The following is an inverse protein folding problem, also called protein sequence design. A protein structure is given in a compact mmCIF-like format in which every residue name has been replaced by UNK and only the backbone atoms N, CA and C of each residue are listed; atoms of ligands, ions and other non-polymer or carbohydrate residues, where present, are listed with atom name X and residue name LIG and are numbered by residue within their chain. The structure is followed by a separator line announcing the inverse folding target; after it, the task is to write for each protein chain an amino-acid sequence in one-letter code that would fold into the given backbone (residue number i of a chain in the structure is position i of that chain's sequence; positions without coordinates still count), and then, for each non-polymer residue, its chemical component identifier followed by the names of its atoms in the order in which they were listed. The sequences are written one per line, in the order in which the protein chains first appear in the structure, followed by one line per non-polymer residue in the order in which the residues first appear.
data_IF_813560585876
#
_entry.id   IF_813560585876
#
_cell.length_a   1.000
_cell.length_b   1.000
_cell.length_c   1.000
_cell.angle_alpha   90.00
_cell.angle_beta   90.00
_cell.angle_gamma   90.00
#
_symmetry.space_group_name_H-M   'P 1'
#
loop_
_entity.id
_entity.type
_entity.pdbx_description
1 polymer ?
#
# COMPACT_ATOMS: atom_id res chain seq x y z
N UNK A 1 -19.82 10.96 -27.23
CA UNK A 1 -19.78 10.21 -26.47
C UNK A 1 -20.82 10.20 -25.55
N UNK A 2 -21.74 9.25 -25.43
CA UNK A 2 -23.02 8.32 -25.38
C UNK A 2 -22.23 8.58 -23.58
N UNK A 3 -23.29 9.11 -22.69
CA UNK A 3 -23.32 9.13 -21.15
C UNK A 3 -23.22 8.10 -20.83
N UNK A 4 -22.34 7.64 -20.04
CA UNK A 4 -22.57 6.25 -19.15
C UNK A 4 -23.39 5.92 -18.41
N UNK A 5 -24.38 5.21 -18.69
CA UNK A 5 -25.46 4.65 -17.40
C UNK A 5 -24.66 4.10 -16.43
N UNK A 6 -24.61 4.60 -15.55
CA UNK A 6 -23.88 4.23 -14.08
C UNK A 6 -24.21 3.19 -13.35
N UNK A 7 -26.27 3.35 -13.43
CA UNK A 7 -26.69 2.03 -12.70
C UNK A 7 -26.46 0.58 -13.68
N UNK A 8 -26.79 0.25 -14.91
CA UNK A 8 -26.14 -0.74 -15.32
C UNK A 8 -24.55 -0.71 -15.52
N UNK A 9 -23.41 0.00 -15.36
CA UNK A 9 -22.23 -0.01 -15.08
C UNK A 9 -22.44 -0.73 -13.10
N UNK A 10 -22.83 -0.01 -12.46
CA UNK A 10 -22.99 -0.51 -11.12
C UNK A 10 -23.23 -2.24 -10.84
N UNK A 11 -24.52 -2.23 -11.64
CA UNK A 11 -24.58 -4.10 -11.42
C UNK A 11 -23.32 -4.29 -12.54
N UNK A 12 -23.36 -4.33 -13.47
CA UNK A 12 -21.93 -5.33 -13.60
C UNK A 12 -21.14 -5.36 -12.99
N UNK A 13 -20.49 -4.32 -12.29
CA UNK A 13 -19.16 -4.57 -11.25
C UNK A 13 -19.87 -5.34 -10.50
N UNK A 14 -20.85 -4.84 -9.82
CA UNK A 14 -21.38 -5.76 -8.51
C UNK A 14 -21.53 -7.56 -8.87
N UNK A 15 -21.97 -7.35 -9.97
CA UNK A 15 -22.28 -8.99 -10.72
C UNK A 15 -20.75 -9.58 -10.41
N UNK A 16 -20.26 -9.29 -10.82
CA UNK A 16 -18.22 -9.50 -10.52
C UNK A 16 -17.97 -9.96 -9.29
N UNK A 17 -18.35 -9.03 -8.29
CA UNK A 17 -18.14 -8.98 -7.04
C UNK A 17 -18.79 -10.27 -6.42
N UNK A 18 -19.75 -10.08 -6.27
CA UNK A 18 -21.48 -11.20 -5.90
C UNK A 18 -20.74 -12.21 -6.76
N UNK A 19 -20.71 -12.72 -7.77
CA UNK A 19 -20.26 -14.11 -8.28
C UNK A 19 -19.10 -14.97 -7.44
N UNK A 20 -17.67 -14.01 -7.46
CA UNK A 20 -16.60 -14.00 -7.12
C UNK A 20 -16.78 -14.03 -5.74
N UNK A 21 -17.76 -13.48 -5.03
CA UNK A 21 -17.79 -14.06 -3.57
C UNK A 21 -18.04 -15.44 -2.91
N UNK A 22 -19.45 -15.77 -3.82
CA UNK A 22 -20.09 -17.23 -3.74
C UNK A 22 -19.06 -18.10 -3.65
N UNK A 23 -17.82 -18.20 -4.61
CA UNK A 23 -16.91 -18.98 -4.86
C UNK A 23 -15.93 -18.85 -3.58
N UNK A 24 -16.01 -18.12 -2.90
CA UNK A 24 -14.65 -17.98 -1.19
C UNK A 24 -15.06 -18.76 -0.72
N UNK A 25 -14.45 -19.59 -0.17
CA UNK A 25 -14.38 -20.92 0.97
C UNK A 25 -12.60 -21.82 1.31
N UNK A 26 -13.02 -23.03 1.07
CA UNK A 26 -11.90 -23.41 1.35
C UNK A 26 -10.63 -23.69 0.96
N UNK A 27 -10.62 -23.13 -0.67
CA UNK A 27 -9.24 -22.60 -1.41
C UNK A 27 -8.74 -21.71 -1.02
N UNK A 28 -9.57 -20.63 -0.38
CA UNK A 28 -9.18 -19.45 -0.27
C UNK A 28 -8.14 -19.69 1.24
N UNK A 29 -8.73 -20.01 1.94
CA UNK A 29 -8.26 -20.48 3.27
C UNK A 29 -7.05 -21.40 3.33
N UNK A 30 -7.04 -22.39 2.43
CA UNK A 30 -5.37 -23.27 1.88
C UNK A 30 -4.79 -22.54 1.82
N UNK A 31 -4.91 -21.23 0.54
CA UNK A 31 -3.78 -20.78 -0.19
C UNK A 31 -3.25 -19.29 1.51
N UNK A 32 -4.15 -18.82 2.46
CA UNK A 32 -3.64 -17.92 3.05
C UNK A 32 -2.65 -18.73 4.10
N UNK A 33 -3.07 -19.81 4.25
CA UNK A 33 -2.37 -20.96 5.18
C UNK A 33 -0.95 -21.24 4.98
N UNK A 34 -1.07 -21.54 3.63
CA UNK A 34 0.18 -21.89 2.77
C UNK A 34 0.90 -20.97 3.04
N UNK A 35 0.28 -19.71 2.27
CA UNK A 35 1.50 -18.30 2.81
C UNK A 35 1.66 -18.16 3.85
N UNK A 36 1.17 -17.96 4.98
CA UNK A 36 1.69 -18.07 6.25
C UNK A 36 2.80 -19.19 6.75
N UNK A 37 2.90 -20.74 6.34
CA UNK A 37 3.67 -21.52 6.67
C UNK A 37 5.07 -21.31 5.52
N UNK A 38 4.79 -20.57 4.47
CA UNK A 38 5.86 -20.69 3.60
C UNK A 38 6.74 -19.11 4.31
N UNK A 39 6.30 -18.07 4.31
CA UNK A 39 6.74 -16.92 5.18
C UNK A 39 7.64 -17.20 6.23
N UNK A 40 6.80 -18.42 7.15
CA UNK A 40 7.52 -18.59 8.83
C UNK A 40 8.60 -19.33 8.25
N UNK A 41 8.47 -20.04 7.19
CA UNK A 41 9.59 -21.30 6.67
C UNK A 41 10.97 -20.15 6.38
N UNK A 42 10.55 -18.87 5.56
CA UNK A 42 11.68 -17.80 4.72
C UNK A 42 12.09 -17.79 6.45
N UNK A 43 11.27 -16.79 7.31
CA UNK A 43 11.82 -16.15 8.36
C UNK A 43 12.76 -16.64 9.35
N UNK A 44 12.05 -18.50 9.74
CA UNK A 44 13.56 -19.16 10.14
C UNK A 44 14.36 -19.53 9.45
N UNK A 45 14.56 -19.90 8.12
CA UNK A 45 15.63 -19.94 7.29
C UNK A 45 16.52 -19.02 7.40
N UNK A 46 16.14 -17.73 7.22
CA UNK A 46 16.37 -17.06 7.15
C UNK A 46 17.46 -16.72 8.13
N UNK A 47 17.00 -16.67 9.53
CA UNK A 47 17.58 -16.44 10.75
C UNK A 47 18.63 -17.32 10.85
N UNK A 48 19.07 -18.67 10.52
CA UNK A 48 19.63 -19.70 10.71
C UNK A 48 20.31 -19.21 9.84
N UNK A 49 20.04 -18.94 8.33
CA UNK A 49 21.28 -18.72 7.41
C UNK A 49 22.01 -17.80 7.73
N UNK A 50 21.35 -16.87 8.54
CA UNK A 50 22.37 -15.31 9.35
C UNK A 50 23.53 -16.11 9.99
N UNK A 51 23.86 -16.71 10.91
CA UNK A 51 24.51 -17.36 12.18
C UNK A 51 25.46 -18.13 11.39
N UNK A 52 25.10 -18.88 9.74
CA UNK A 52 25.31 -19.76 9.24
C UNK A 52 26.77 -18.81 8.54
N UNK A 53 27.14 -17.20 7.92
CA UNK A 53 27.64 -16.62 7.24
C UNK A 53 29.11 -16.76 7.51
N UNK A 54 29.33 -17.57 9.23
CA UNK A 54 30.65 -17.29 9.35
C UNK A 54 31.06 -18.70 8.35
N UNK A 55 30.74 -19.30 7.93
CA UNK A 55 30.69 -20.97 7.29
C UNK A 55 31.08 -19.92 5.79
N UNK A 56 30.37 -19.54 5.16
CA UNK A 56 30.61 -19.75 4.08
C UNK A 56 29.37 -18.12 3.69
N UNK A 57 30.35 -16.87 3.44
CA UNK A 57 30.03 -15.31 2.97
C UNK A 57 28.32 -15.59 2.36
N UNK A 58 28.20 -16.78 1.33
CA UNK A 58 26.83 -16.64 0.63
C UNK A 58 26.05 -16.81 1.73
N UNK A 59 25.89 -17.97 2.55
CA UNK A 59 24.61 -17.94 3.38
C UNK A 59 24.49 -16.84 3.82
N UNK A 60 25.27 -15.70 4.25
CA UNK A 60 24.56 -14.79 4.82
C UNK A 60 23.42 -14.18 4.04
N UNK A 61 24.36 -13.99 2.88
CA UNK A 61 23.39 -13.05 2.00
C UNK A 61 22.02 -13.83 1.60
N UNK A 62 21.73 -14.99 1.15
CA UNK A 62 20.57 -15.92 0.97
C UNK A 62 19.65 -15.44 2.76
N UNK A 63 20.17 -15.84 3.52
CA UNK A 63 20.00 -15.45 5.04
C UNK A 63 18.84 -13.97 4.91
N UNK A 64 19.23 -12.88 4.35
CA UNK A 64 19.27 -11.74 4.58
C UNK A 64 18.08 -11.56 2.97
N UNK A 65 18.34 -12.36 2.12
CA UNK A 65 16.95 -12.66 0.76
C UNK A 65 15.73 -13.04 1.47
N UNK A 66 16.38 -14.52 1.94
CA UNK A 66 14.67 -15.10 2.67
C UNK A 66 14.33 -14.49 4.16
N UNK A 67 14.82 -13.65 4.51
CA UNK A 67 14.19 -12.49 5.52
C UNK A 67 13.63 -11.40 4.75
N UNK A 68 14.53 -10.82 3.66
CA UNK A 68 13.67 -9.70 3.10
C UNK A 68 12.38 -10.39 2.37
N UNK A 69 12.33 -11.62 1.74
CA UNK A 69 11.03 -12.60 1.86
C UNK A 69 9.57 -12.76 2.28
N UNK A 70 10.62 -13.09 3.75
CA UNK A 70 9.32 -13.26 4.71
C UNK A 70 8.78 -12.05 5.27
N UNK A 71 9.81 -10.90 5.47
CA UNK A 71 8.77 -9.75 5.27
C UNK A 71 8.08 -9.11 4.41
N UNK A 72 8.41 -9.38 2.89
CA UNK A 72 7.70 -8.85 1.80
C UNK A 72 6.09 -9.72 2.15
N UNK A 73 6.57 -10.88 2.23
CA UNK A 73 4.74 -11.53 2.18
C UNK A 73 4.32 -11.39 3.65
N UNK A 74 4.53 -11.30 4.53
CA UNK A 74 3.91 -10.68 6.46
C UNK A 74 3.29 -9.38 5.95
N UNK A 75 4.39 -8.05 5.02
CA UNK A 75 3.73 -6.62 4.61
C UNK A 75 2.73 -7.16 3.86
N UNK A 76 3.13 -7.53 2.69
CA UNK A 76 1.90 -7.36 1.79
C UNK A 76 0.92 -8.43 1.49
N UNK A 77 1.41 -9.56 1.84
CA UNK A 77 0.27 -10.42 1.35
C UNK A 77 -0.77 -11.15 2.36
N UNK A 78 0.13 -11.06 3.70
CA UNK A 78 -0.76 -11.71 5.07
C UNK A 78 -0.98 -10.43 5.51
N UNK A 79 -0.24 -9.45 5.83
CA UNK A 79 -1.03 -8.51 6.74
C UNK A 79 -1.83 -7.54 6.09
N UNK A 80 -1.37 -7.19 5.21
CA UNK A 80 -2.42 -6.07 4.35
C UNK A 80 -3.51 -6.66 4.12
N UNK A 81 -4.09 -7.54 3.29
CA UNK A 81 -5.37 -8.52 2.82
C UNK A 81 -5.87 -8.95 4.57
N UNK A 82 -5.16 -9.22 5.51
CA UNK A 82 -6.04 -9.37 6.87
C UNK A 82 -6.22 -8.65 7.43
N UNK A 83 -5.64 -7.23 7.55
CA UNK A 83 -6.52 -5.84 7.65
C UNK A 83 -7.23 -5.49 6.80
N UNK A 84 -7.70 -5.72 5.68
CA UNK A 84 -8.99 -5.24 4.50
C UNK A 84 -9.99 -6.89 5.33
N UNK A 85 -9.65 -7.19 5.94
CA UNK A 85 -10.96 -8.25 6.56
C UNK A 85 -11.12 -9.37 5.75
N UNK A 86 -10.45 -9.46 4.67
CA UNK A 86 -10.57 -10.55 3.67
C UNK A 86 -10.46 -11.83 3.62
N UNK A 87 -10.04 -12.40 5.20
CA UNK A 87 -10.22 -13.42 5.65
C UNK A 87 -11.26 -13.91 6.48
N UNK A 88 -12.33 -12.84 7.51
CA UNK A 88 -12.67 -12.48 8.40
C UNK A 88 -13.66 -13.27 8.29
N UNK A 89 -14.15 -13.76 7.21
CA UNK A 89 -15.25 -14.94 6.95
C UNK A 89 -14.79 -16.06 7.28
N UNK A 90 -13.06 -16.65 7.79
CA UNK A 90 -13.05 -17.74 8.42
C UNK A 90 -13.36 -17.14 10.22
N UNK A 91 -13.57 -16.69 10.41
CA UNK A 91 -14.00 -16.30 11.74
C UNK A 91 -12.28 -17.29 12.99
N UNK A 92 -11.67 -16.85 12.29
CA UNK A 92 -9.76 -17.47 12.63
C UNK A 92 -8.83 -16.45 13.40
N UNK A 93 -8.65 -16.51 14.66
CA UNK A 93 -8.42 -15.68 15.76
C UNK A 93 -6.85 -14.94 15.41
N UNK A 94 -6.59 -15.88 14.92
CA UNK A 94 -5.12 -15.31 14.06
C UNK A 94 -4.89 -14.45 12.69
N UNK A 95 -5.85 -14.47 11.65
CA UNK A 95 -6.08 -13.96 10.77
C UNK A 95 -7.24 -13.08 10.64
N UNK A 96 -7.65 -12.51 11.62
CA UNK A 96 -8.83 -11.64 11.34
C UNK A 96 -8.65 -10.15 12.17
N UNK A 97 -9.15 -9.61 10.92
CA UNK A 97 -8.91 -7.85 10.94
C UNK A 97 -9.04 -7.01 12.62
N UNK A 98 -9.97 -7.72 13.11
CA UNK A 98 -10.64 -7.35 14.68
C UNK A 98 -9.19 -7.11 15.47
N UNK A 99 -8.30 -8.32 15.45
CA UNK A 99 -7.31 -8.84 16.50
C UNK A 99 -6.07 -9.08 15.86
N UNK A 100 -5.75 -8.86 14.20
CA UNK A 100 -4.34 -8.95 13.66
C UNK A 100 -3.97 -7.65 13.95
N UNK A 101 -2.35 -8.01 14.10
CA UNK A 101 -1.66 -7.08 14.62
C UNK A 101 -0.36 -7.44 13.50
N UNK A 102 -0.27 -7.12 12.19
CA UNK A 102 0.86 -6.98 11.13
C UNK A 102 2.14 -6.26 11.56
N UNK A 103 3.29 -6.85 11.07
CA UNK A 103 4.60 -6.61 11.02
C UNK A 103 5.34 -5.26 10.46
N UNK A 104 4.49 -4.11 10.85
CA UNK A 104 4.44 -3.05 10.79
C UNK A 104 4.82 -1.94 11.72
N UNK A 105 5.62 -0.87 11.57
CA UNK A 105 5.10 0.44 13.03
C UNK A 105 3.86 1.29 13.27
N UNK A 106 2.85 0.65 12.17
CA UNK A 106 1.43 1.72 11.97
C UNK A 106 0.65 0.45 12.81
N UNK A 107 -0.04 0.85 13.95
CA UNK A 107 -1.38 -0.10 14.41
C UNK A 107 -2.40 0.07 13.64
N UNK A 108 -3.25 -1.54 13.97
CA UNK A 108 -4.35 -1.86 12.90
C UNK A 108 -5.57 -0.78 12.96
N UNK A 109 -5.73 -0.51 14.40
CA UNK A 109 -6.74 0.84 14.56
C UNK A 109 -6.80 1.60 13.85
N UNK A 110 -5.68 2.78 13.75
CA UNK A 110 -4.93 3.71 13.12
C UNK A 110 -4.99 3.30 11.41
N UNK A 111 -4.52 2.37 10.45
CA UNK A 111 -5.21 1.53 9.13
C UNK A 111 -6.05 1.75 9.11
N UNK A 112 -7.32 0.91 9.49
CA UNK A 112 -8.61 0.78 9.66
C UNK A 112 -9.19 2.21 9.43
N UNK A 113 -8.94 3.08 10.74
CA UNK A 113 -9.55 4.65 10.21
C UNK A 113 -8.87 5.53 9.07
N UNK A 114 -7.58 5.66 8.74
CA UNK A 114 -6.73 6.10 7.65
C UNK A 114 -6.64 5.78 6.47
N UNK A 115 -6.11 4.27 6.09
CA UNK A 115 -6.14 3.42 5.16
C UNK A 115 -7.62 2.98 4.88
N UNK A 116 -8.55 1.99 5.95
CA UNK A 116 -9.35 1.21 4.75
C UNK A 116 -10.81 2.30 4.82
N UNK A 117 -11.04 3.29 5.89
CA UNK A 117 -11.70 4.33 5.17
C UNK A 117 -11.44 5.55 4.61
N UNK A 118 -10.59 6.42 5.13
CA UNK A 118 -10.05 7.48 4.33
C UNK A 118 -10.23 7.55 2.53
N UNK A 119 -8.94 6.29 2.94
CA UNK A 119 -8.30 6.36 1.55
C UNK A 119 -9.31 5.49 0.60
N UNK A 120 -9.47 3.99 1.10
CA UNK A 120 -10.66 3.31 0.07
C UNK A 120 -12.23 3.92 -0.39
N UNK A 121 -12.16 4.92 0.43
CA UNK A 121 -13.75 6.03 0.20
C UNK A 121 -13.32 6.74 -0.84
N UNK A 122 -12.43 7.76 -0.45
CA UNK A 122 -12.22 8.85 -1.01
C UNK A 122 -10.80 8.94 -2.47
N UNK A 123 -10.49 7.67 -2.35
CA UNK A 123 -9.23 6.95 -3.24
C UNK A 123 -9.07 8.67 -4.18
N UNK A 124 -8.01 8.86 -4.03
CA UNK A 124 -7.21 10.39 -4.59
C UNK A 124 -8.32 11.52 -4.99
N UNK A 125 -9.42 11.31 -3.90
CA UNK A 125 -10.01 12.80 -3.68
C UNK A 125 -9.41 13.44 -2.53
N UNK A 126 -8.83 14.86 -3.87
CA UNK A 126 -7.99 15.88 -3.02
C UNK A 126 -8.89 16.71 -1.96
N UNK A 127 -8.05 16.69 -0.69
CA UNK A 127 -9.24 17.16 0.48
C UNK A 127 -9.40 16.00 1.16
N UNK A 128 -9.61 15.06 1.11
CA UNK A 128 -10.35 13.91 1.48
C UNK A 128 -9.29 13.04 1.91
N UNK A 129 -8.36 12.39 0.59
CA UNK A 129 -7.73 10.97 0.67
C UNK A 129 -6.06 11.96 1.04
N UNK A 130 -5.58 11.45 1.94
CA UNK A 130 -4.21 11.35 2.35
C UNK A 130 -3.15 11.22 1.71
N UNK A 131 -3.68 10.41 1.21
CA UNK A 131 -2.34 9.77 -0.04
C UNK A 131 -2.08 10.66 -1.16
N UNK A 132 -3.38 10.99 -1.56
CA UNK A 132 -3.22 12.32 -2.62
C UNK A 132 -3.28 13.86 -2.17
N UNK A 133 -2.67 14.22 -1.32
CA UNK A 133 -2.12 15.43 -1.20
C UNK A 133 -1.77 16.00 0.40
N UNK A 134 -1.34 15.02 1.10
CA UNK A 134 -1.12 15.76 2.67
C UNK A 134 0.05 15.35 2.89
N UNK A 135 1.29 15.40 2.12
CA UNK A 135 2.58 15.88 2.34
C UNK A 135 3.33 15.99 2.78
N UNK A 136 4.29 14.83 1.67
CA UNK A 136 5.73 14.98 1.58
C UNK A 136 5.77 15.25 0.13
N UNK A 137 5.36 14.93 -0.87
CA UNK A 137 5.80 14.92 -2.65
C UNK A 137 4.29 15.53 -3.28
N UNK A 138 4.48 16.59 -4.05
CA UNK A 138 3.31 17.47 -4.96
C UNK A 138 3.85 16.36 -6.27
N UNK A 139 2.51 15.78 -6.55
CA UNK A 139 2.08 14.73 -7.83
C UNK A 139 1.12 15.31 -8.81
N UNK A 140 0.69 16.75 -8.42
CA UNK A 140 -0.27 16.89 -9.53
C UNK A 140 -0.10 18.76 -9.62
N UNK A 141 -0.60 19.76 -10.44
CA UNK A 141 -1.01 20.61 -10.85
C UNK A 141 -1.68 21.63 -9.60
N UNK A 142 -2.46 20.65 -9.30
CA UNK A 142 -3.34 21.09 -7.93
C UNK A 142 -3.02 22.01 -7.30
N UNK A 143 -2.11 21.14 -6.76
CA UNK A 143 -1.07 21.72 -5.71
C UNK A 143 -0.46 23.13 -5.74
N UNK A 144 -0.32 23.48 -5.15
CA UNK A 144 0.79 25.03 -5.27
C UNK A 144 2.58 24.66 -4.93
N UNK A 145 2.91 24.92 -6.10
CA UNK A 145 4.63 24.31 -5.97
C UNK A 145 5.00 26.08 -4.71
N UNK A 146 5.87 24.67 -4.26
CA UNK A 146 6.83 25.48 -3.25
C UNK A 146 8.25 25.22 -3.10
N UNK A 147 9.44 25.58 -2.72
CA UNK A 147 10.84 25.77 -3.10
C UNK A 147 11.19 25.00 -2.59
N UNK A 148 10.70 23.77 -1.16
CA UNK A 148 10.62 22.75 -1.35
C UNK A 148 10.52 21.42 -2.07
N UNK A 149 9.73 21.53 -3.01
CA UNK A 149 9.72 20.97 -4.05
C UNK A 149 11.08 20.70 -4.98
N UNK A 150 11.92 21.28 -4.82
CA UNK A 150 13.39 20.61 -5.21
C UNK A 150 14.33 19.91 -5.22
N UNK A 151 13.40 19.36 -3.74
CA UNK A 151 13.89 18.52 -2.64
C UNK A 151 13.36 17.33 -2.71
N UNK A 152 11.77 17.28 -4.25
CA UNK A 152 11.19 16.13 -3.85
C UNK A 152 11.32 14.95 -4.35
N UNK A 153 12.73 14.72 -5.24
CA UNK A 153 12.89 13.26 -5.64
C UNK A 153 13.89 13.09 -4.05
N UNK A 154 14.86 13.60 -3.60
CA UNK A 154 15.46 13.66 -2.53
C UNK A 154 14.21 12.73 -0.60
N UNK A 155 13.07 13.30 -1.14
CA UNK A 155 12.22 13.49 -0.27
C UNK A 155 11.36 12.11 -0.50
N UNK A 156 11.28 11.58 -1.89
CA UNK A 156 10.87 10.20 -2.15
C UNK A 156 11.50 9.23 -1.92
N UNK A 157 13.19 9.01 -2.01
CA UNK A 157 14.09 8.19 -2.09
C UNK A 157 14.07 8.29 0.28
N UNK A 158 13.80 8.71 0.35
CA UNK A 158 13.98 8.87 1.82
C UNK A 158 13.30 8.24 2.72
N UNK A 159 11.74 8.41 1.58
CA UNK A 159 9.95 8.48 2.08
C UNK A 159 10.06 6.09 1.41
N UNK A 160 11.00 6.69 0.25
CA UNK A 160 10.62 4.55 0.39
C UNK A 160 12.04 4.18 0.76
N UNK A 161 13.10 4.51 1.37
CA UNK A 161 13.91 3.65 2.80
C UNK A 161 13.17 3.71 3.99
N UNK A 162 12.42 4.61 4.67
CA UNK A 162 11.84 4.52 5.70
C UNK A 162 10.30 4.03 5.58
N UNK A 163 10.13 3.76 4.70
CA UNK A 163 8.37 3.30 3.92
C UNK A 163 7.55 3.12 5.16
N UNK A 164 8.14 2.06 5.68
CA UNK A 164 7.42 1.50 7.34
C UNK A 164 6.78 3.11 8.05
N UNK A 165 8.13 3.69 8.31
CA UNK A 165 8.06 4.48 9.41
C UNK A 165 7.35 5.78 8.66
N UNK A 166 7.13 6.02 7.30
CA UNK A 166 6.43 6.98 6.94
C UNK A 166 4.93 6.53 6.41
N UNK A 167 4.86 5.41 6.43
CA UNK A 167 3.70 5.04 6.59
C UNK A 167 2.95 5.32 8.17
N UNK A 168 3.65 4.90 9.07
CA UNK A 168 3.26 5.33 10.51
C UNK A 168 2.95 6.35 11.29
N UNK A 169 4.04 7.49 10.59
CA UNK A 169 3.58 9.05 10.72
C UNK A 169 3.00 9.40 9.81
N UNK A 170 2.03 9.02 8.57
CA UNK A 170 0.92 9.49 7.45
C UNK A 170 -0.53 8.88 8.46
N UNK A 171 -0.58 7.33 8.78
CA UNK A 171 -1.61 6.84 9.13
C UNK A 171 -1.93 7.54 10.73
N UNK A 172 -0.93 7.25 11.40
CA UNK A 172 -1.14 7.90 12.93
C UNK A 172 -1.12 9.33 12.76
N UNK A 173 -1.63 10.37 12.11
CA UNK A 173 -1.22 11.72 11.56
C UNK A 173 -0.12 12.52 12.45
N UNK A 174 0.97 11.57 12.34
CA UNK A 174 2.45 12.21 13.00
C UNK A 174 2.66 13.36 12.98
N UNK A 175 2.42 14.40 12.10
CA UNK A 175 2.24 15.76 12.49
C UNK A 175 1.45 16.27 13.50
N UNK A 176 0.59 15.86 13.97
CA UNK A 176 -0.13 16.11 15.03
C UNK A 176 0.63 15.40 16.03
N UNK A 177 1.03 14.27 16.22
CA UNK A 177 1.88 13.96 17.60
C UNK A 177 3.40 14.44 17.24
N UNK A 178 3.93 14.88 16.39
CA UNK A 178 5.27 15.42 16.80
C UNK A 178 5.07 16.87 16.71
N UNK A 179 3.45 17.45 16.32
CA UNK A 179 4.00 19.45 15.98
C UNK A 179 2.79 20.05 16.54
N UNK A 180 1.80 18.94 17.34
CA UNK A 180 0.34 19.73 17.96
C UNK A 180 -0.50 20.57 17.50
N UNK A 181 -0.69 20.39 15.51
CA UNK A 181 -1.29 20.93 15.51
C UNK A 181 -2.48 20.46 14.78
N UNK A 182 -3.91 20.50 15.55
CA UNK A 182 -5.03 20.34 14.90
C UNK A 182 -5.65 21.02 14.03
N UNK A 183 -5.81 20.12 12.67
CA UNK A 183 -6.56 20.94 11.50
C UNK A 183 -7.98 21.76 11.83
N UNK A 184 -8.60 22.25 12.26
CA UNK A 184 -9.98 23.21 12.56
C UNK A 184 -10.80 22.12 11.83
N UNK A 185 -11.36 21.46 10.96
CA UNK A 185 -11.72 20.88 9.96
C UNK A 185 -12.08 19.45 9.77
N UNK A 186 -11.77 18.85 10.93
CA UNK A 186 -11.47 17.36 11.08
C UNK A 186 -12.19 16.64 12.60
N UNK A 187 -12.60 16.06 12.25
CA UNK A 187 -13.29 15.28 13.37
C UNK A 187 -12.44 14.63 14.31
N UNK A 188 -12.10 14.94 15.21
CA UNK A 188 -10.30 13.93 15.99
C UNK A 188 -10.89 13.33 17.14
N UNK A 189 -11.34 12.52 17.10
CA UNK A 189 -12.34 11.33 17.47
C UNK A 189 -11.19 10.55 18.24
N UNK A 190 -9.87 10.43 18.19
CA UNK A 190 -8.93 10.06 19.09
C UNK A 190 -8.07 11.07 19.67
N UNK A 191 -7.73 10.83 21.17
CA UNK A 191 -6.98 11.93 21.90
C UNK A 191 -5.81 11.70 21.31
N UNK A 192 -5.02 12.43 21.76
CA UNK A 192 -3.62 13.17 21.46
C UNK A 192 -2.61 12.04 21.96
N UNK A 193 -2.93 11.80 23.68
CA UNK A 193 -1.93 11.20 24.39
C UNK A 193 -2.17 9.54 24.18
N UNK A 194 -2.93 9.23 23.59
CA UNK A 194 -3.26 7.57 22.70
C UNK A 194 -3.07 7.54 21.40
N UNK A 195 -3.24 8.56 20.52
CA UNK A 195 -1.97 8.66 19.40
C UNK A 195 -0.58 8.47 19.36
N UNK A 196 0.01 9.15 20.43
CA UNK A 196 1.35 9.38 21.01
C UNK A 196 1.52 8.02 21.77
N UNK A 197 1.15 7.38 22.15
CA UNK A 197 1.21 6.28 23.17
C UNK A 197 1.11 5.62 21.84
N UNK A 198 0.50 4.93 20.69
CA UNK A 198 0.43 3.77 19.78
C UNK A 198 1.43 3.90 19.12
N UNK A 199 2.00 5.63 18.47
CA UNK A 199 2.79 5.52 17.79
C UNK A 199 4.52 4.82 18.24
N UNK A 200 4.36 5.19 19.52
CA UNK A 200 5.69 5.06 20.06
C UNK A 200 5.76 3.67 20.71
N UNK A 201 4.35 3.18 21.13
CA UNK A 201 4.75 1.74 21.73
C UNK A 201 4.69 0.88 20.71
N UNK A 202 4.23 0.58 19.77
CA UNK A 202 4.40 -0.40 18.71
C UNK A 202 5.40 -0.09 17.97
N UNK A 203 6.30 1.10 17.51
CA UNK A 203 7.02 1.85 16.90
C UNK A 203 8.47 1.29 17.75
N UNK A 204 8.83 1.29 19.06
CA UNK A 204 9.59 0.97 19.86
C UNK A 204 9.74 -0.82 20.27
N UNK A 205 8.46 -1.56 20.21
CA UNK A 205 8.50 -3.09 19.67
C UNK A 205 9.37 -3.45 18.82
N UNK A 206 9.03 -2.67 17.33
CA UNK A 206 9.27 -3.12 16.32
C UNK A 206 11.21 -3.01 16.03
N UNK A 207 11.58 -1.48 16.94
CA UNK A 207 13.03 -1.53 16.63
C UNK A 207 13.53 -2.13 17.61
N UNK A 208 13.11 -2.37 18.94
CA UNK A 208 13.46 -3.36 20.07
C UNK A 208 13.44 -4.98 19.41
N UNK A 209 12.89 -5.23 19.24
CA UNK A 209 12.26 -6.64 17.94
C UNK A 209 13.72 -6.79 17.07
N UNK A 210 13.54 -6.28 16.11
CA UNK A 210 14.77 -6.10 14.73
C UNK A 210 15.61 -5.50 15.23
N UNK A 211 16.19 -4.79 15.87
CA UNK A 211 17.71 -4.28 16.23
C UNK A 211 18.30 -4.58 17.59
N UNK A 212 17.60 -4.85 18.26
CA UNK A 212 18.37 -5.52 19.41
C UNK A 212 17.90 -6.95 19.92
N UNK A 213 17.07 -7.36 20.22
CA UNK A 213 16.56 -9.18 20.49
C UNK A 213 17.08 -9.66 20.05
N UNK A 214 17.11 -9.89 18.51
CA UNK A 214 17.81 -11.23 17.75
C UNK A 214 19.18 -11.21 17.54
N UNK A 215 19.76 -9.17 17.16
CA UNK A 215 21.28 -9.24 17.43
C UNK A 215 21.36 -9.84 18.95
N UNK A 216 21.21 -9.32 19.68
CA UNK A 216 21.87 -9.85 21.05
C UNK A 216 21.32 -11.19 21.43
N UNK A 217 20.56 -12.05 21.06
CA UNK A 217 20.39 -13.38 20.47
C UNK A 217 21.50 -14.16 20.34
N UNK A 218 22.63 -13.46 19.08
CA UNK A 218 23.58 -13.87 18.02
C UNK A 218 24.71 -13.18 18.72
N UNK A 219 24.98 -12.46 20.35
CA UNK A 219 25.52 -12.65 20.73
C UNK A 219 27.38 -12.11 20.33
N UNK A 220 28.20 -12.79 19.81
CA UNK A 220 29.29 -12.08 19.00
C UNK A 220 28.74 -11.63 18.10
N UNK A 221 28.19 -12.17 17.41
CA UNK A 221 27.86 -12.08 15.81
C UNK A 221 26.30 -10.56 15.87
N UNK A 222 26.15 -9.56 16.93
CA UNK A 222 25.42 -8.53 17.20
C UNK A 222 25.30 -7.91 15.54
N UNK A 223 26.51 -7.53 15.77
CA UNK A 223 26.67 -6.41 14.04
C UNK A 223 26.19 -7.30 12.95
N UNK A 224 26.64 -8.21 12.63
CA UNK A 224 26.19 -9.56 12.09
C UNK A 224 24.96 -9.45 11.69
N UNK A 225 24.13 -9.85 12.53
CA UNK A 225 22.72 -10.05 12.26
C UNK A 225 21.84 -8.83 12.67
N UNK A 226 22.18 -7.48 12.55
CA UNK A 226 21.92 -6.13 12.69
C UNK A 226 21.95 -5.74 11.39
N UNK A 227 23.15 -5.92 10.47
CA UNK A 227 23.11 -5.63 9.26
C UNK A 227 22.31 -6.43 8.73
N UNK A 228 22.24 -7.33 9.10
CA UNK A 228 21.57 -8.48 8.18
C UNK A 228 19.91 -7.97 8.05
N UNK A 229 19.51 -7.59 9.40
CA UNK A 229 18.13 -7.30 9.89
C UNK A 229 17.61 -5.66 9.10
N UNK A 230 18.56 -5.15 9.03
CA UNK A 230 18.46 -3.91 8.63
C UNK A 230 18.33 -3.64 7.16
N UNK A 231 19.47 -4.57 6.28
CA UNK A 231 19.02 -4.88 4.88
C UNK A 231 17.77 -5.82 4.21
N UNK A 232 17.56 -6.96 5.03
CA UNK A 232 16.18 -7.00 5.01
C UNK A 232 14.76 -6.21 5.00
N UNK A 233 15.33 -5.71 5.98
CA UNK A 233 14.01 -4.15 6.14
C UNK A 233 14.09 -3.34 5.19
N UNK A 234 15.04 -3.03 4.24
CA UNK A 234 15.64 -1.87 3.60
C UNK A 234 14.61 -2.62 2.27
N UNK A 235 15.33 -3.69 2.00
CA UNK A 235 15.08 -4.80 0.88
C UNK A 235 12.80 -4.32 0.76
N UNK A 236 12.19 -4.64 2.23
CA UNK A 236 11.00 -4.73 2.03
C UNK A 236 10.11 -2.96 1.90
N UNK A 237 11.52 -2.01 2.47
CA UNK A 237 10.71 -1.29 2.05
C UNK A 237 10.54 -0.42 0.81
N UNK A 238 11.73 -1.17 0.08
CA UNK A 238 12.05 0.00 -1.22
C UNK A 238 10.97 -0.88 -2.35
N UNK A 239 10.65 -2.10 -1.95
CA UNK A 239 9.74 -3.15 -2.58
C UNK A 239 8.20 -2.58 -2.39
N UNK A 240 8.05 -2.48 -1.15
CA UNK A 240 6.48 -1.63 -0.78
C UNK A 240 6.41 -0.34 -1.09
N UNK A 241 7.19 0.41 -0.88
CA UNK A 241 7.00 1.81 -1.78
C UNK A 241 6.98 1.77 -3.08
N UNK A 242 7.50 1.38 -3.65
CA UNK A 242 7.42 1.28 -5.17
C UNK A 242 6.01 0.51 -5.85
N UNK A 243 5.60 -0.57 -5.03
CA UNK A 243 4.26 -1.09 -5.54
C UNK A 243 3.23 -0.49 -5.62
N UNK A 244 3.02 0.33 -3.79
CA UNK A 244 2.03 1.50 -3.57
C UNK A 244 2.27 2.49 -4.13
N UNK A 245 3.74 3.14 -4.55
CA UNK A 245 3.80 4.68 -5.67
C UNK A 245 2.86 3.90 -6.97
N UNK A 246 3.22 2.49 -7.77
CA UNK A 246 3.09 2.06 -8.91
C UNK A 246 1.02 2.06 -9.22
N UNK A 247 0.34 1.82 -7.43
CA UNK A 247 -0.62 1.30 -7.83
C UNK A 247 -1.74 2.82 -7.43
N UNK A 248 -1.00 4.21 -7.40
CA UNK A 248 -1.93 5.51 -7.09
C UNK A 248 -1.11 6.77 -8.09
N UNK A 249 -0.07 6.59 -8.49
CA UNK A 249 0.52 8.09 -9.07
C UNK A 249 1.14 7.71 -10.09
N UNK A 250 0.99 6.98 -10.73
CA UNK A 250 1.64 6.21 -12.36
C UNK A 250 0.96 7.82 -13.11
N UNK A 251 1.32 8.32 -14.32
CA UNK A 251 0.78 9.36 -15.27
C UNK A 251 -0.66 9.28 -15.32
N UNK A 252 -1.43 8.14 -15.49
CA UNK A 252 -2.66 8.08 -16.21
C UNK A 252 -3.60 7.94 -14.99
N UNK A 253 -3.43 7.82 -13.81
CA UNK A 253 -4.38 8.03 -12.77
C UNK A 253 -4.95 9.31 -12.30
N UNK A 254 -6.12 9.56 -12.22
CA UNK A 254 -6.82 10.32 -12.19
C UNK A 254 -6.52 11.14 -10.67
N UNK A 255 -7.04 12.53 -10.66
CA UNK A 255 -7.41 12.77 -9.62
C UNK A 255 -8.97 13.46 -9.14
N UNK A 256 -9.75 13.95 -8.20
CA UNK A 256 -11.15 14.27 -7.76
C UNK A 256 -10.91 15.24 -6.96
N UNK A 257 -12.07 16.35 -7.00
CA UNK A 257 -12.72 17.17 -5.60
C UNK A 257 -13.56 16.92 -5.23
N UNK A 258 -13.79 17.34 -3.81
CA UNK A 258 -14.93 17.09 -3.05
C UNK A 258 -16.28 17.83 -3.56
N UNK A 259 -15.97 18.37 -4.79
CA UNK A 259 -17.36 18.97 -4.99
C UNK A 259 -18.17 17.25 -6.43
N UNK A 260 -16.91 16.86 -6.69
CA UNK A 260 -17.61 15.82 -7.76
C UNK A 260 -17.70 14.72 -7.53
N UNK A 261 -17.87 14.81 -5.93
CA UNK A 261 -17.99 13.27 -5.25
C UNK A 261 -19.39 13.81 -4.21
N UNK A 262 -20.47 14.95 -4.27
CA UNK A 262 -21.07 15.01 -3.97
C UNK A 262 -22.63 14.46 -4.53
N UNK A 263 -23.03 13.49 -3.81
CA UNK A 263 -24.57 12.69 -4.65
C UNK A 263 -24.05 11.86 -5.24
N UNK A 264 -22.44 11.37 -5.28
CA UNK A 264 -21.78 10.21 -5.45
C UNK A 264 -22.75 8.92 -5.52
N UNK A 265 -23.69 8.23 -6.81
CA UNK A 265 -23.82 6.47 -6.39
C UNK A 265 -22.46 5.61 -6.56
N UNK A 266 -22.89 4.71 -5.93
CA UNK A 266 -22.08 3.19 -6.25
C UNK A 266 -21.60 3.03 -7.56
N UNK A 267 -22.14 3.19 -8.48
CA UNK A 267 -21.75 3.53 -10.03
C UNK A 267 -20.74 4.10 -10.41
N UNK A 268 -21.04 5.65 -9.99
CA UNK A 268 -19.95 6.69 -9.87
C UNK A 268 -18.73 6.40 -8.99
N UNK A 269 -18.75 5.84 -7.92
CA UNK A 269 -17.54 5.41 -7.13
C UNK A 269 -16.80 4.35 -7.95
N UNK A 270 -17.19 3.38 -7.98
CA UNK A 270 -16.65 2.43 -9.20
C UNK A 270 -15.90 3.09 -10.58
N UNK A 271 -16.31 4.07 -10.99
CA UNK A 271 -16.15 4.58 -11.97
C UNK A 271 -14.64 5.16 -11.62
N UNK A 272 -14.58 5.92 -10.42
CA UNK A 272 -13.65 6.92 -9.73
C UNK A 272 -12.82 5.99 -9.56
N UNK A 273 -12.60 4.94 -8.82
CA UNK A 273 -12.19 4.03 -8.20
C UNK A 273 -11.15 2.82 -9.16
N UNK A 274 -11.76 2.63 -10.23
CA UNK A 274 -10.60 2.55 -11.37
C UNK A 274 -9.89 3.33 -11.74
N UNK A 275 -10.59 4.36 -12.45
CA UNK A 275 -9.67 5.87 -12.60
C UNK A 275 -8.59 6.43 -12.10
N UNK A 276 -8.70 5.74 -10.76
CA UNK A 276 -7.54 6.48 -9.61
C UNK A 276 -6.65 5.77 -9.54
N UNK A 277 -6.75 4.56 -10.11
CA UNK A 277 -6.04 3.83 -9.83
C UNK A 277 -5.17 2.65 -10.90
N UNK A 278 -4.29 2.00 -10.42
CA UNK A 278 -3.35 1.66 -11.36
C UNK A 278 -2.62 0.28 -11.50
N UNK A 279 -2.43 -1.20 -12.45
CA UNK A 279 -2.30 -1.93 -12.27
C UNK A 279 -0.78 -2.63 -13.03
N UNK A 280 -0.48 -3.83 -12.54
CA UNK A 280 0.76 -4.01 -12.55
C UNK A 280 0.65 -5.58 -13.58
N UNK A 281 1.61 -5.30 -14.72
CA UNK A 281 1.12 -7.19 -15.65
C UNK A 281 2.68 -7.70 -14.67
N UNK A 282 2.10 -9.02 -14.40
CA UNK A 282 3.31 -9.78 -13.59
C UNK A 282 2.98 -11.65 -14.18
N UNK A 283 3.88 -12.57 -13.51
CA UNK A 283 3.95 -13.84 -13.07
C UNK A 283 2.75 -13.89 -11.90
N UNK A 284 2.36 -15.12 -12.07
CA UNK A 284 1.62 -15.45 -10.74
C UNK A 284 2.69 -15.08 -8.79
N UNK A 285 4.24 -15.56 -9.14
CA UNK A 285 4.96 -15.13 -7.93
C UNK A 285 4.86 -13.69 -7.90
N UNK A 286 5.16 -13.07 -9.10
CA UNK A 286 5.42 -11.47 -9.04
C UNK A 286 3.92 -10.76 -8.05
N UNK A 287 2.24 -11.33 -8.36
CA UNK A 287 1.65 -10.79 -7.68
C UNK A 287 1.28 -11.21 -6.07
N UNK A 288 2.07 -12.29 -5.79
CA UNK A 288 2.18 -13.23 -4.53
C UNK A 288 3.02 -12.21 -3.92
N UNK A 289 4.39 -11.74 -4.09
CA UNK A 289 5.10 -10.47 -3.77
C UNK A 289 4.52 -8.97 -3.84
N UNK A 290 3.23 -8.79 -4.45
CA UNK A 290 2.80 -7.62 -4.74
C UNK A 290 1.82 -7.49 -3.11
N UNK A 291 1.77 -8.47 -2.67
CA UNK A 291 0.44 -8.32 -2.18
C UNK A 291 -1.03 -8.64 -2.76
N UNK A 292 -0.92 -8.97 -4.38
CA UNK A 292 -1.82 -8.83 -5.22
C UNK A 292 -2.35 -7.18 -5.17
N UNK A 293 -1.12 -6.14 -4.87
CA UNK A 293 -1.30 -5.14 -5.38
C UNK A 293 -0.82 -4.49 -6.38
N UNK A 294 -0.89 -5.52 -7.48
CA UNK A 294 -0.24 -5.23 -8.82
C UNK A 294 -1.63 -5.01 -9.15
N UNK A 295 -2.86 -5.32 -9.04
CA UNK A 295 -4.25 -5.32 -9.19
C UNK A 295 -4.51 -4.43 -8.44
N UNK A 296 -4.08 -3.43 -8.24
CA UNK A 296 -5.14 -2.20 -7.49
C UNK A 296 -6.30 -1.57 -7.74
N UNK A 297 -6.87 -1.52 -9.23
CA UNK A 297 -7.91 -1.20 -9.62
C UNK A 297 -8.73 -2.26 -8.64
N UNK A 298 -8.62 -3.42 -9.10
CA UNK A 298 -9.64 -4.33 -7.85
C UNK A 298 -9.70 -4.39 -6.71
N UNK A 299 -8.46 -4.27 -6.28
CA UNK A 299 -8.14 -4.27 -4.56
C UNK A 299 -8.81 -2.86 -4.20
N UNK A 300 -9.20 -1.87 -4.89
CA UNK A 300 -10.18 -0.63 -4.81
C UNK A 300 -11.86 -0.58 -5.10
N UNK A 301 -12.31 -1.48 -5.90
CA UNK A 301 -13.48 -2.05 -6.24
C UNK A 301 -13.81 -3.15 -5.14
N UNK A 302 -12.67 -3.53 -5.01
CA UNK A 302 -13.47 -4.79 -4.08
C UNK A 302 -12.59 -5.36 -2.67
N UNK A 303 -12.19 -4.44 -1.65
CA UNK A 303 -11.03 -4.55 -1.25
C UNK A 303 -11.14 -5.67 -0.04
N UNK A 304 -12.33 -5.81 0.08
CA UNK A 304 -12.60 -7.12 1.12
C UNK A 304 -12.56 -8.54 0.69
N UNK A 305 -12.28 -8.47 -0.85
CA UNK A 305 -12.09 -9.76 -1.32
C UNK A 305 -11.11 -10.61 -1.24
N UNK A 306 -10.81 -11.77 -0.67
CA UNK A 306 -9.38 -12.59 -1.03
C UNK A 306 -9.13 -12.35 -2.17
N UNK A 307 -7.48 -11.41 -2.02
CA UNK A 307 -6.68 -11.00 -3.01
C UNK A 307 -5.95 -12.00 -4.15
N UNK A 308 -5.79 -12.98 -3.59
CA UNK A 308 -5.49 -14.12 -4.51
C UNK A 308 -6.42 -14.29 -5.79
N UNK A 309 -8.33 -14.24 -5.51
CA UNK A 309 -8.79 -13.99 -6.69
C UNK A 309 -8.53 -12.98 -7.46
N UNK A 310 -8.34 -11.64 -7.34
CA UNK A 310 -8.34 -10.67 -8.14
C UNK A 310 -7.19 -11.20 -9.65
N UNK A 311 -6.44 -11.98 -9.87
CA UNK A 311 -6.11 -12.81 -10.99
C UNK A 311 -7.56 -13.19 -11.93
N UNK A 312 -8.35 -13.76 -11.13
CA UNK A 312 -9.72 -14.41 -11.94
C UNK A 312 -10.37 -13.36 -12.07
N UNK A 313 -10.93 -11.98 -11.29
CA UNK A 313 -11.64 -10.60 -11.56
C UNK A 313 -11.14 -9.93 -12.66
N UNK A 314 -9.99 -9.52 -12.64
CA UNK A 314 -8.90 -8.37 -13.40
C UNK A 314 -9.82 -8.64 -14.99
N UNK A 315 -9.48 -9.36 -15.33
CA UNK A 315 -9.88 -9.64 -17.23
C UNK A 315 -11.31 -8.96 -17.13
N UNK A 316 -12.35 -9.81 -15.98
CA UNK A 316 -13.70 -9.16 -16.29
C UNK A 316 -14.24 -7.55 -16.11
N UNK A 317 -13.24 -7.37 -15.11
CA UNK A 317 -13.27 -5.83 -15.00
C UNK A 317 -13.53 -5.35 -16.33
N UNK A 318 -12.27 -5.36 -16.67
CA UNK A 318 -11.31 -4.88 -17.59
C UNK A 318 -11.95 -5.11 -18.82
N UNK A 319 -12.83 -5.83 -19.06
CA UNK A 319 -14.17 -6.32 -20.30
C UNK A 319 -15.28 -5.25 -19.93
N UNK A 320 -15.58 -4.94 -18.83
CA UNK A 320 -16.62 -4.55 -18.27
C UNK A 320 -16.40 -2.31 -18.24
N UNK A 321 -14.75 -2.55 -18.51
CA UNK A 321 -14.50 -1.34 -18.26
C UNK A 321 -14.33 -0.76 -19.90
N UNK A 322 -14.33 -1.44 -20.73
CA UNK A 322 -13.85 -1.34 -22.17
C UNK A 322 -15.05 -1.32 -22.92
N UNK A 323 -16.32 -2.50 -22.35
CA UNK A 323 -17.53 -1.58 -22.80
C UNK A 323 -18.23 -0.65 -22.71
N UNK A 324 -17.87 0.26 -21.61
CA UNK A 324 -18.22 1.68 -21.15
C UNK A 324 -17.22 2.79 -22.03
N UNK A 325 -16.27 1.90 -22.60
CA UNK A 325 -15.12 2.95 -23.11
C UNK A 325 -14.49 3.91 -22.29
N UNK A 326 -13.93 3.14 -21.24
CA UNK A 326 -13.36 3.50 -20.12
C UNK A 326 -11.54 3.07 -19.82
N UNK A 327 -10.93 3.68 -19.70
CA UNK A 327 -9.48 3.38 -19.59
C UNK A 327 -9.09 2.72 -18.59
N UNK A 328 -8.54 1.45 -18.60
CA UNK A 328 -8.37 0.25 -17.67
C UNK A 328 -6.53 0.64 -17.48
N UNK A 329 -6.13 1.23 -16.71
CA UNK A 329 -4.65 1.57 -16.56
C UNK A 329 -3.94 0.37 -16.19
N UNK A 330 -2.85 -0.29 -16.95
CA UNK A 330 -2.13 -1.44 -16.37
C UNK A 330 -1.23 -1.06 -17.75
N UNK A 331 -0.22 -1.88 -16.83
CA UNK A 331 1.11 -1.79 -17.89
C UNK A 331 2.38 -2.19 -17.42
N UNK A 332 3.35 -2.55 -17.36
CA UNK A 332 4.47 -3.15 -17.04
C UNK A 332 4.91 -2.80 -16.10
N UNK A 333 5.48 -3.21 -15.01
CA UNK A 333 6.54 -2.95 -13.81
C UNK A 333 7.41 -1.76 -14.47
N UNK A 334 8.18 -2.22 -15.25
CA UNK A 334 9.17 -0.76 -15.80
C UNK A 334 8.26 0.60 -15.89
N UNK A 335 7.17 0.32 -16.78
CA UNK A 335 6.64 1.31 -17.69
C UNK A 335 5.43 2.46 -16.49
N UNK A 336 5.40 1.22 -15.59
CA UNK A 336 4.57 1.97 -14.39
C UNK A 336 5.66 2.83 -13.28
N UNK A 337 6.56 2.06 -13.04
CA UNK A 337 7.68 2.86 -12.05
C UNK A 337 7.85 4.12 -12.68
N UNK A 338 8.66 3.99 -14.08
CA UNK A 338 8.91 5.28 -14.68
C UNK A 338 7.88 6.11 -15.11
N UNK A 339 7.29 6.07 -14.89
CA UNK A 339 5.52 6.97 -15.05
C UNK A 339 5.36 7.81 -13.61
N UNK A 340 5.75 6.97 -12.55
CA UNK A 340 5.73 7.53 -11.09
C UNK A 340 7.14 8.21 -10.68
N UNK A 341 8.20 8.03 -11.38
CA UNK A 341 9.51 9.00 -11.14
C UNK A 341 8.91 9.81 -12.16
N UNK A 342 9.01 10.18 -13.24
CA UNK A 342 8.79 10.97 -14.18
C UNK A 342 7.51 11.78 -13.70
N UNK A 343 6.71 11.46 -13.48
CA UNK A 343 5.71 12.37 -12.33
C UNK A 343 6.48 13.33 -11.09
N UNK A 344 7.06 12.18 -10.29
CA UNK A 344 7.62 12.93 -9.15
C UNK A 344 8.62 14.35 -9.57
N UNK A 345 9.45 13.79 -10.69
CA UNK A 345 10.57 15.12 -11.32
C UNK A 345 9.79 16.15 -11.78
N UNK A 346 8.44 15.65 -12.37
CA UNK A 346 7.49 16.57 -13.20
C UNK A 346 7.53 17.68 -12.60
N UNK A 347 6.62 17.33 -11.73
CA UNK A 347 6.03 18.25 -9.99
C UNK A 347 7.60 19.00 -8.96
N UNK A 348 8.52 17.96 -8.79
CA UNK A 348 9.83 18.68 -8.76
C UNK A 348 9.75 20.34 -8.62
N UNK A 349 9.42 20.76 -10.47
CA UNK A 349 10.06 22.01 -10.91
C UNK A 349 8.46 22.75 -10.81
N UNK A 350 9.13 24.20 -10.72
CA UNK A 350 6.94 24.86 -10.71
C UNK A 350 6.87 24.36 -12.14
N UNK A 351 5.44 25.03 -12.29
CA UNK A 351 4.70 24.70 -13.42
C UNK A 351 5.19 25.41 -14.78
N UNK A 352 5.10 24.86 -15.70
CA UNK A 352 5.63 25.76 -16.82
C UNK A 352 4.24 27.10 -17.29
N UNK A 353 4.55 28.16 -17.09
CA UNK A 353 3.66 29.27 -17.41
C UNK A 353 3.55 29.18 -18.22
N UNK A 354 2.03 29.08 -18.97
CA UNK A 354 1.11 29.13 -19.66
C UNK A 354 1.49 30.55 -20.04
N UNK A 355 2.27 30.65 -21.31
CA UNK A 355 1.99 32.23 -22.16
C UNK A 355 0.91 32.07 -22.80
N UNK A 356 -0.10 32.67 -22.59
CA UNK A 356 -0.90 32.77 -22.89
C UNK A 356 -0.70 34.17 -23.76
N UNK A 357 -0.53 33.38 -25.25
CA UNK A 357 -0.44 34.50 -26.69
C UNK A 357 -1.87 35.05 -26.62
N UNK A 358 -2.13 35.94 -26.16
CA UNK A 358 -3.00 36.37 -26.74
C UNK A 358 -2.61 37.17 -27.91
N UNK A 359 -3.36 36.53 -29.50
CA UNK A 359 -3.59 36.81 -30.56
C UNK A 359 -4.60 37.27 -30.59
#
# INVERSE_FOLDING_TARGET
MNSIDFKAFELAIENIKQTTLAKVGAEDAAYIRTIIRRQRYCEWGGRILLMCGLIHPAMWGIGVLLLALAKILENMEIGHNVMHGQYDWMNDKHINSRAYEWDIACDGASWNRVHNFEHHTYTNVIGKDRDFGYGLLRLSSDFKWRIKNLWQFITYLNLSVLFQWGISYHELAGERVFIGKKKENRNHNVDHGELTRRFFGKGARQLIKDYLLFPAIAGPLFLWVFVGNLLANLLRNLWTSTIIFCGHFTEHVHTFTEESIKGESLGHWYYRQGLGSSNIKGKHWFHVLTGHLSFQIEHHLFPDLPSSRYQEVAPQVQAVFKEYGLPYNTGSFWAQYSGVVKRILRYSLPDKKHVISVK
#
